data_IF_764376769833
#
_entry.id   IF_764376769833
#
_cell.length_a   1.000
_cell.length_b   1.000
_cell.length_c   1.000
_cell.angle_alpha   90.00
_cell.angle_beta   90.00
_cell.angle_gamma   90.00
#
_symmetry.space_group_name_H-M   'P 1'
#
loop_
_entity.id
_entity.type
_entity.pdbx_description
1 polymer ?
#
# COMPACT_ATOMS: atom_id res chain seq x y z
N UNK A 1 19.50 9.30 -8.16
CA UNK A 1 18.36 8.02 -7.85
C UNK A 1 17.67 8.57 -6.82
N UNK A 2 16.50 7.58 -7.04
CA UNK A 2 15.02 8.75 -6.42
C UNK A 2 15.02 7.65 -4.84
N UNK A 3 14.61 8.76 -3.91
CA UNK A 3 14.33 8.14 -2.65
C UNK A 3 13.24 6.77 -2.59
N UNK A 4 13.08 5.72 -1.94
CA UNK A 4 11.70 4.78 -2.39
C UNK A 4 10.54 5.42 -1.00
N UNK A 5 9.58 5.09 -1.46
CA UNK A 5 7.94 5.56 -0.99
C UNK A 5 8.11 4.54 0.00
N UNK A 6 7.49 4.80 1.66
CA UNK A 6 6.95 3.77 2.53
C UNK A 6 6.21 4.69 3.16
N UNK A 7 4.99 4.18 3.26
CA UNK A 7 3.65 4.03 4.43
C UNK A 7 3.95 3.15 5.45
N UNK A 8 3.63 4.15 6.40
CA UNK A 8 3.43 3.72 7.59
C UNK A 8 2.17 3.96 8.74
N UNK A 9 1.88 2.55 9.18
CA UNK A 9 0.71 2.57 9.40
C UNK A 9 0.79 1.80 11.29
N UNK A 10 0.09 2.60 12.33
CA UNK A 10 -0.20 2.36 13.29
C UNK A 10 -0.26 0.69 13.65
N UNK A 11 0.13 0.36 14.56
CA UNK A 11 -0.04 -1.36 15.33
C UNK A 11 -0.10 -1.56 16.56
N UNK A 12 -1.07 -2.87 17.30
CA UNK A 12 -0.41 -2.58 18.29
C UNK A 12 0.65 -3.70 18.63
N UNK A 13 1.37 -3.90 18.13
CA UNK A 13 2.54 -5.24 18.45
C UNK A 13 3.39 -4.53 19.30
N UNK A 14 3.08 -4.81 20.77
CA UNK A 14 4.38 -3.81 21.53
C UNK A 14 5.36 -4.40 21.86
N UNK A 15 5.81 -5.58 20.97
CA UNK A 15 6.89 -6.62 21.33
C UNK A 15 7.33 -7.64 20.44
N UNK A 16 8.17 -7.16 19.22
CA UNK A 16 8.53 -7.96 18.15
C UNK A 16 9.76 -8.92 18.45
N UNK A 17 10.39 -9.09 19.41
CA UNK A 17 11.17 -9.88 20.07
C UNK A 17 10.65 -11.21 21.05
N UNK A 18 9.26 -11.38 21.33
CA UNK A 18 8.19 -11.89 21.41
C UNK A 18 8.33 -12.89 20.49
N UNK A 19 8.86 -14.06 20.51
CA UNK A 19 8.54 -14.75 19.01
C UNK A 19 7.10 -15.23 18.90
N UNK A 20 6.29 -15.94 20.18
CA UNK A 20 5.32 -16.15 20.23
C UNK A 20 4.30 -14.94 19.89
N UNK A 21 4.31 -14.14 20.61
CA UNK A 21 3.37 -13.15 20.65
C UNK A 21 3.09 -12.42 18.74
N UNK A 22 4.53 -12.13 18.43
CA UNK A 22 4.35 -10.95 17.32
C UNK A 22 3.90 -12.39 16.03
N UNK A 23 4.29 -13.58 16.40
CA UNK A 23 3.51 -14.58 15.00
C UNK A 23 2.44 -14.24 14.97
N UNK A 24 1.59 -14.66 16.65
CA UNK A 24 0.40 -14.20 16.87
C UNK A 24 -0.16 -13.09 16.10
N UNK A 25 0.19 -12.20 16.43
CA UNK A 25 -0.24 -10.82 15.82
C UNK A 25 -0.03 -10.97 14.20
N UNK A 26 0.58 -11.37 13.67
CA UNK A 26 1.12 -11.55 12.10
C UNK A 26 0.25 -12.15 11.75
N UNK A 27 0.02 -13.69 12.28
CA UNK A 27 -1.02 -14.48 12.23
C UNK A 27 -2.38 -13.69 11.63
N UNK A 28 -2.28 -13.23 12.73
CA UNK A 28 -4.02 -12.45 12.78
C UNK A 28 -3.93 -11.63 11.29
N UNK A 29 -3.00 -10.54 11.12
CA UNK A 29 -3.07 -9.70 10.22
C UNK A 29 -3.02 -10.26 8.92
N UNK A 30 -2.80 -11.39 8.53
CA UNK A 30 -2.87 -12.43 7.60
C UNK A 30 -4.52 -12.88 7.25
N UNK A 31 -4.78 -13.28 8.07
CA UNK A 31 -6.18 -13.82 8.17
C UNK A 31 -7.13 -12.80 7.92
N UNK A 32 -7.23 -11.46 8.41
CA UNK A 32 -7.57 -9.98 8.03
C UNK A 32 -7.61 -10.11 6.87
N UNK A 33 -6.22 -9.86 6.16
CA UNK A 33 -5.69 -9.99 4.75
C UNK A 33 -6.45 -10.53 3.74
N UNK A 34 -6.33 -11.77 4.45
CA UNK A 34 -7.73 -13.00 3.48
C UNK A 34 -8.72 -12.73 3.25
N UNK A 35 -9.47 -12.46 4.86
CA UNK A 35 -10.70 -12.05 4.34
C UNK A 35 -10.95 -10.93 3.99
N UNK A 36 -10.17 -9.86 3.80
CA UNK A 36 -10.80 -8.86 3.21
C UNK A 36 -10.91 -9.11 1.17
N UNK A 37 -9.58 -10.40 0.86
CA UNK A 37 -9.90 -10.89 -0.11
C UNK A 37 -11.23 -12.31 -0.86
N UNK A 38 -12.01 -12.42 -0.16
CA UNK A 38 -13.36 -13.28 0.39
C UNK A 38 -12.53 -14.50 0.90
N UNK A 39 -11.44 -14.63 1.72
CA UNK A 39 -10.99 -15.84 1.57
C UNK A 39 -9.50 -16.30 1.40
N UNK A 40 -9.17 -15.59 -0.06
CA UNK A 40 -8.13 -15.97 -0.97
C UNK A 40 -6.96 -15.70 -0.38
N UNK A 41 -6.28 -16.85 0.07
CA UNK A 41 -4.55 -16.83 0.47
C UNK A 41 -3.93 -16.86 -0.35
N UNK A 42 -3.99 -17.49 -1.73
CA UNK A 42 -3.09 -16.95 -3.22
C UNK A 42 -2.78 -15.55 -2.84
N UNK A 43 -3.29 -14.98 -2.76
CA UNK A 43 -2.84 -13.28 -3.16
C UNK A 43 -2.44 -12.75 -1.70
N UNK A 44 -1.61 -13.40 -1.15
CA UNK A 44 -0.84 -13.20 -0.12
C UNK A 44 0.66 -14.19 -0.26
N UNK A 45 1.70 -13.61 -1.05
CA UNK A 45 2.90 -14.41 -1.23
C UNK A 45 3.93 -13.91 -0.46
N UNK A 46 5.00 -14.55 -0.86
CA UNK A 46 6.41 -14.00 0.01
C UNK A 46 6.39 -13.60 1.50
N UNK A 47 5.72 -14.93 2.49
CA UNK A 47 5.43 -14.69 3.61
C UNK A 47 6.68 -15.11 4.37
N UNK A 48 7.21 -14.51 4.73
CA UNK A 48 8.60 -14.04 5.65
C UNK A 48 8.39 -14.22 7.22
N UNK A 49 8.86 -15.30 8.05
CA UNK A 49 8.91 -15.50 9.04
C UNK A 49 10.09 -15.89 9.59
N UNK A 50 10.73 -14.66 10.35
CA UNK A 50 12.38 -15.38 10.96
C UNK A 50 12.53 -14.36 12.11
N UNK A 51 13.01 -15.28 12.68
CA UNK A 51 13.05 -14.93 14.10
C UNK A 51 14.10 -15.52 15.15
N UNK A 52 14.12 -15.70 16.30
CA UNK A 52 15.42 -16.67 17.12
C UNK A 52 14.98 -17.76 16.97
N UNK A 53 14.16 -18.27 16.37
CA UNK A 53 13.95 -19.73 16.35
C UNK A 53 14.29 -20.31 15.02
N UNK A 54 15.02 -19.40 14.64
CA UNK A 54 15.31 -19.71 12.73
C UNK A 54 16.54 -20.02 12.73
N UNK A 55 16.88 -21.30 12.08
CA UNK A 55 18.43 -21.83 11.95
C UNK A 55 19.67 -20.93 11.83
N UNK A 56 19.11 -19.51 11.15
CA UNK A 56 20.51 -18.71 10.82
C UNK A 56 20.60 -17.35 11.66
N UNK A 57 19.60 -17.17 12.61
CA UNK A 57 19.51 -15.92 13.02
C UNK A 57 20.55 -15.09 13.68
N UNK A 58 22.13 -15.64 13.84
CA UNK A 58 22.80 -14.71 14.54
C UNK A 58 23.45 -14.06 13.11
N UNK A 59 22.80 -14.17 11.73
CA UNK A 59 23.45 -13.70 10.42
C UNK A 59 22.42 -12.23 10.57
N UNK A 60 21.33 -11.86 11.50
CA UNK A 60 20.44 -10.68 11.26
C UNK A 60 20.37 -9.72 12.47
N UNK A 61 19.92 -8.92 11.91
CA UNK A 61 20.03 -7.33 12.54
C UNK A 61 18.58 -7.65 13.87
N UNK A 62 17.72 -8.15 13.65
CA UNK A 62 16.70 -8.50 14.16
C UNK A 62 16.02 -9.36 13.24
N UNK A 63 14.26 -9.86 14.03
CA UNK A 63 13.07 -10.28 13.88
C UNK A 63 12.64 -9.96 12.60
N UNK A 64 12.11 -10.87 11.59
CA UNK A 64 11.12 -9.96 10.19
C UNK A 64 10.22 -11.03 9.88
N UNK A 65 8.90 -10.07 9.85
CA UNK A 65 7.59 -10.96 9.75
C UNK A 65 7.14 -10.23 8.64
N UNK A 66 7.26 -10.44 7.32
CA UNK A 66 6.68 -9.53 6.12
C UNK A 66 5.60 -10.51 5.03
N UNK A 67 5.19 -10.24 4.62
CA UNK A 67 4.15 -10.64 3.43
C UNK A 67 3.91 -9.43 2.01
N UNK A 68 3.96 -10.07 0.96
CA UNK A 68 3.58 -9.63 -0.43
C UNK A 68 2.07 -9.46 -1.17
N UNK A 69 1.49 -8.26 -1.35
CA UNK A 69 0.43 -8.84 -1.85
C UNK A 69 0.52 -8.21 -3.31
N UNK A 70 1.12 -8.92 -4.48
CA UNK A 70 1.34 -8.28 -5.97
C UNK A 70 -0.01 -7.96 -6.37
N UNK A 71 -1.34 -8.07 -6.19
CA UNK A 71 -2.45 -7.17 -6.73
C UNK A 71 -1.89 -6.04 -6.59
N UNK A 72 -1.53 -5.17 -5.74
CA UNK A 72 -1.52 -3.81 -5.63
C UNK A 72 0.25 -3.20 -4.80
N UNK A 73 1.01 -4.09 -5.70
CA UNK A 73 2.16 -4.54 -5.51
C UNK A 73 3.07 -3.82 -4.22
N UNK A 74 2.53 -4.48 -2.71
CA UNK A 74 2.69 -3.74 -1.87
C UNK A 74 3.29 -5.02 -0.94
N UNK A 75 4.44 -4.58 -0.41
CA UNK A 75 4.94 -5.79 1.20
C UNK A 75 5.13 -5.14 2.43
N UNK A 76 4.79 -5.91 3.32
CA UNK A 76 4.12 -5.18 4.45
C UNK A 76 5.61 -5.86 5.57
N UNK A 77 5.58 -5.06 6.09
CA UNK A 77 7.11 -5.10 7.24
C UNK A 77 6.15 -5.27 8.81
N UNK A 78 6.02 -6.14 9.46
CA UNK A 78 5.31 -5.82 10.91
C UNK A 78 6.68 -5.41 11.67
N UNK A 79 6.55 -3.91 12.52
CA UNK A 79 7.32 -3.90 13.32
C UNK A 79 6.81 -3.65 14.85
N UNK A 80 7.27 -2.90 15.74
CA UNK A 80 6.95 -2.49 17.03
C UNK A 80 5.99 -1.64 16.75
N UNK A 81 5.02 -1.48 17.36
CA UNK A 81 4.24 -0.77 16.93
C UNK A 81 3.72 0.57 15.71
N UNK A 82 4.10 0.05 14.77
CA UNK A 82 3.50 -0.05 13.22
C UNK A 82 3.99 -1.08 12.57
N UNK A 83 3.46 -0.73 11.25
CA UNK A 83 3.78 -1.51 9.88
C UNK A 83 4.22 -0.82 9.08
N UNK A 84 5.18 -0.97 8.39
CA UNK A 84 6.13 -0.61 7.66
C UNK A 84 5.44 -1.23 6.28
N UNK A 85 5.17 -0.39 5.29
CA UNK A 85 4.55 -1.03 3.50
C UNK A 85 5.30 -0.15 2.70
N UNK A 86 6.21 -1.29 1.89
CA UNK A 86 6.30 -0.83 0.84
C UNK A 86 5.76 -0.51 -0.75
N UNK A 87 5.41 0.21 -1.52
CA UNK A 87 4.49 -0.06 -2.67
C UNK A 87 5.09 -0.19 -3.93
N UNK A 88 6.77 -0.09 -4.05
CA UNK A 88 7.76 -0.07 -4.87
C UNK A 88 8.11 1.50 -5.77
N UNK A 89 6.93 2.03 -5.15
CA UNK A 89 7.65 3.65 -5.87
C UNK A 89 7.78 4.85 -5.17
N UNK A 90 8.47 5.64 -6.04
CA UNK A 90 9.40 6.77 -5.20
C UNK A 90 8.69 7.46 -4.81
N UNK A 91 9.10 8.02 -3.59
CA UNK A 91 9.07 8.92 -2.62
C UNK A 91 8.10 9.85 -3.53
N UNK A 92 9.24 10.84 -4.42
CA UNK A 92 8.89 12.07 -5.05
C UNK A 92 7.81 12.03 -6.13
N UNK A 93 6.82 10.77 -6.80
CA UNK A 93 6.07 10.51 -7.24
C UNK A 93 4.72 10.78 -6.47
N UNK A 94 5.03 10.38 -5.25
CA UNK A 94 3.40 11.18 -4.37
C UNK A 94 3.33 12.63 -4.58
N UNK A 95 3.99 12.93 -5.07
CA UNK A 95 3.90 14.80 -4.94
C UNK A 95 4.19 15.42 -6.86
N UNK A 96 3.81 14.22 -7.57
CA UNK A 96 3.60 15.24 -9.52
C UNK A 96 2.77 13.86 -9.58
N UNK A 97 1.37 14.61 -9.73
CA UNK A 97 0.53 14.75 -10.71
C UNK A 97 0.50 15.07 -11.96
N UNK A 98 0.61 14.36 -13.11
CA UNK A 98 1.08 14.52 -14.98
C UNK A 98 -0.18 15.78 -14.91
N UNK A 99 0.14 16.21 -16.09
CA UNK A 99 -0.68 17.56 -16.63
C UNK A 99 -2.07 16.78 -17.28
N UNK A 100 -3.37 16.83 -17.08
CA UNK A 100 -4.28 16.55 -17.35
C UNK A 100 -4.73 14.59 -17.10
N UNK A 101 -4.15 14.58 -16.42
CA UNK A 101 -4.29 12.95 -16.20
C UNK A 101 -4.95 13.38 -14.36
N UNK A 102 -6.04 13.35 -14.29
CA UNK A 102 -6.96 13.37 -13.42
C UNK A 102 -7.99 12.04 -13.70
N UNK A 103 -8.14 11.68 -12.14
CA UNK A 103 -9.72 10.92 -11.69
C UNK A 103 -10.95 10.97 -12.17
N UNK A 104 -11.99 9.58 -12.36
CA UNK A 104 -12.98 10.31 -12.66
C UNK A 104 -14.13 11.40 -11.58
N UNK A 105 -13.55 11.58 -10.86
CA UNK A 105 -13.87 12.55 -9.61
C UNK A 105 -13.57 14.09 -10.29
N UNK A 106 -12.01 14.10 -11.26
CA UNK A 106 -11.85 15.08 -11.23
C UNK A 106 -10.62 16.29 -10.92
N UNK A 107 -10.06 14.80 -9.68
CA UNK A 107 -8.99 14.97 -9.12
C UNK A 107 -7.61 14.68 -9.74
N UNK A 108 -6.33 15.35 -9.06
CA UNK A 108 -5.29 15.14 -9.95
C UNK A 108 -4.66 13.31 -9.72
N UNK A 109 -4.83 12.38 -10.54
CA UNK A 109 -4.11 11.33 -10.24
C UNK A 109 -2.73 11.16 -9.96
N UNK A 110 -2.34 10.70 -8.84
CA UNK A 110 -1.21 9.93 -7.87
C UNK A 110 -1.27 8.73 -7.73
N UNK A 111 -0.73 7.30 -8.53
CA UNK A 111 -0.48 6.49 -8.32
C UNK A 111 0.45 6.14 -7.48
N UNK A 112 1.52 6.64 -7.15
CA UNK A 112 1.75 6.64 -5.59
C UNK A 112 1.05 6.69 -4.54
N UNK A 113 -0.17 7.51 -4.77
CA UNK A 113 -0.92 7.79 -3.23
C UNK A 113 -1.83 7.23 -2.82
N UNK A 114 -2.51 6.10 -4.74
CA UNK A 114 -3.14 5.62 -4.47
C UNK A 114 -3.08 3.84 -4.10
N UNK A 115 -1.65 3.40 -4.70
CA UNK A 115 -1.27 2.43 -3.86
C UNK A 115 -0.85 2.79 -2.32
N UNK A 116 -0.65 4.04 -1.58
CA UNK A 116 -0.60 3.65 -0.37
C UNK A 116 -1.93 3.60 0.10
N UNK A 117 -3.49 4.36 -0.73
CA UNK A 117 -4.57 4.00 0.21
C UNK A 117 -4.96 2.63 -0.01
N UNK A 118 -4.66 1.97 -1.19
CA UNK A 118 -4.79 0.40 -1.39
C UNK A 118 -4.39 -0.09 -0.21
N UNK A 119 -3.20 0.30 0.14
CA UNK A 119 -2.25 -1.20 0.92
C UNK A 119 -3.03 -0.24 2.45
N UNK A 120 -2.90 0.74 2.66
CA UNK A 120 -4.05 0.95 3.83
C UNK A 120 -5.45 0.76 4.51
N UNK A 121 -5.87 0.40 3.36
CA UNK A 121 -7.77 -0.34 3.48
C UNK A 121 -7.52 -1.54 3.98
N UNK A 122 -6.34 -1.97 3.13
CA UNK A 122 -6.79 -3.72 3.46
C UNK A 122 -6.32 -3.84 4.84
N UNK A 123 -5.62 -3.34 5.00
CA UNK A 123 -5.41 -3.61 6.85
C UNK A 123 -6.49 -2.99 7.70
N UNK A 124 -7.18 -1.95 7.34
CA UNK A 124 -8.38 -1.57 8.08
C UNK A 124 -8.24 0.14 8.55
N UNK A 125 -7.17 0.61 7.51
CA UNK A 125 -6.71 1.90 7.87
C UNK A 125 -7.27 2.95 7.41
N UNK A 126 -7.93 4.45 7.77
CA UNK A 126 -8.42 5.35 7.28
C UNK A 126 -7.62 5.99 7.09
N UNK A 127 -6.71 6.32 7.25
CA UNK A 127 -4.99 6.94 7.41
C UNK A 127 -3.62 6.19 7.15
N UNK A 128 -2.85 7.81 7.22
CA UNK A 128 -1.15 6.88 6.74
C UNK A 128 -0.61 7.75 7.09
N UNK A 129 0.67 7.37 7.33
CA UNK A 129 1.75 8.26 7.48
C UNK A 129 2.53 8.11 6.33
N UNK A 130 3.34 8.77 5.61
CA UNK A 130 4.03 8.87 3.82
C UNK A 130 5.45 9.15 4.39
N UNK A 131 6.67 8.57 4.15
CA UNK A 131 7.95 8.97 4.33
C UNK A 131 8.61 8.33 3.25
N UNK A 132 9.98 9.42 2.87
CA UNK A 132 10.95 8.98 2.70
C UNK A 132 11.78 7.42 2.59
N UNK A 133 12.26 6.94 2.21
CA UNK A 133 12.69 5.71 2.68
C UNK A 133 14.25 5.87 3.94
N UNK A 134 14.76 7.30 3.95
CA UNK A 134 15.19 7.58 5.05
C UNK A 134 15.05 7.72 6.39
N UNK A 135 13.98 7.56 6.44
CA UNK A 135 12.94 7.60 7.69
C UNK A 135 12.32 6.33 7.75
N UNK A 136 13.00 5.40 7.54
CA UNK A 136 12.14 4.10 7.58
C UNK A 136 13.34 3.53 9.31
N UNK A 137 13.00 2.14 9.18
CA UNK A 137 13.84 1.05 10.07
C UNK A 137 14.95 0.40 9.52
N UNK A 138 14.97 0.27 8.07
CA UNK A 138 15.90 0.19 7.72
C UNK A 138 16.95 0.88 6.95
N UNK A 139 16.90 2.16 6.93
CA UNK A 139 17.70 3.19 7.32
C UNK A 139 18.32 4.20 8.28
N UNK A 140 17.55 4.61 9.22
CA UNK A 140 18.25 4.81 10.20
C UNK A 140 17.16 5.14 11.68
N UNK A 141 16.11 4.31 11.75
CA UNK A 141 15.18 3.63 12.63
C UNK A 141 16.06 2.89 13.61
N UNK A 142 17.26 2.57 13.51
CA UNK A 142 17.95 1.94 13.81
C UNK A 142 17.89 0.90 14.78
N UNK A 143 16.74 1.04 15.70
CA UNK A 143 16.65 0.02 16.73
C UNK A 143 15.40 -0.72 16.49
N UNK A 144 15.35 -2.09 16.62
CA UNK A 144 14.26 -3.20 17.18
C UNK A 144 12.90 -2.86 18.08
N UNK A 145 13.88 -1.97 19.11
CA UNK A 145 13.06 -1.21 20.00
C UNK A 145 11.99 0.25 19.47
N UNK A 146 12.25 0.48 18.25
CA UNK A 146 11.72 1.58 17.95
C UNK A 146 10.29 1.34 17.65
N UNK A 147 9.26 2.19 18.35
CA UNK A 147 7.77 1.94 18.18
C UNK A 147 7.52 3.33 17.36
N UNK A 148 6.15 3.18 17.17
CA UNK A 148 5.24 4.79 15.97
C UNK A 148 5.66 5.57 16.39
N UNK A 149 5.61 6.00 18.00
CA UNK A 149 6.32 7.15 18.61
C UNK A 149 7.41 7.79 18.68
N UNK A 150 8.38 6.68 18.82
CA UNK A 150 9.46 7.13 18.40
C UNK A 150 9.89 7.02 16.44
N UNK A 151 9.15 7.00 15.65
CA UNK A 151 9.21 7.15 14.36
C UNK A 151 8.82 8.40 14.16
N UNK A 152 7.54 8.59 14.64
CA UNK A 152 7.04 10.06 15.25
C UNK A 152 8.06 11.46 14.94
N UNK A 153 9.20 11.08 16.12
CA UNK A 153 9.77 11.98 16.65
C UNK A 153 11.24 12.20 16.22
N UNK A 154 11.40 10.70 14.92
CA UNK A 154 12.49 10.77 14.12
C UNK A 154 12.69 11.57 13.07
N UNK A 155 14.03 12.40 12.75
CA UNK A 155 14.85 13.05 11.78
C UNK A 155 15.92 13.80 12.33
N UNK A 156 16.99 14.01 11.11
CA UNK A 156 17.93 14.64 11.52
C UNK A 156 18.34 16.01 12.19
N UNK A 157 17.05 16.60 12.02
CA UNK A 157 17.20 18.19 13.28
C UNK A 157 15.21 17.70 13.18
N UNK A 158 14.99 19.40 14.01
CA UNK A 158 13.59 19.88 14.49
C UNK A 158 12.78 19.51 13.31
N UNK A 159 13.51 20.26 12.45
CA UNK A 159 12.77 20.17 10.98
C UNK A 159 12.37 18.86 10.35
N UNK A 160 13.54 18.28 10.30
CA UNK A 160 13.09 16.89 9.83
C UNK A 160 12.07 15.95 10.35
N UNK A 161 11.97 16.16 11.66
CA UNK A 161 11.24 15.28 12.36
C UNK A 161 9.93 15.80 12.36
N UNK A 162 9.12 16.60 11.50
CA UNK A 162 8.24 17.59 11.63
C UNK A 162 7.24 16.15 11.05
N UNK A 163 5.91 16.04 11.24
CA UNK A 163 5.20 15.63 9.97
C UNK A 163 4.08 16.42 9.98
N UNK A 164 3.67 16.35 8.26
CA UNK A 164 3.36 17.61 7.53
C UNK A 164 2.05 17.02 7.26
N UNK A 165 0.96 17.79 7.23
CA UNK A 165 -0.10 17.28 6.74
C UNK A 165 -0.55 17.43 5.26
N UNK A 166 -0.77 16.13 4.42
CA UNK A 166 -1.02 16.35 3.08
C UNK A 166 -2.33 16.69 2.85
N UNK A 167 -2.09 17.54 1.61
CA UNK A 167 -3.14 18.64 1.21
C UNK A 167 -3.01 18.28 -0.60
N UNK A 168 -3.95 17.73 -1.40
CA UNK A 168 -3.63 18.65 -2.58
C UNK A 168 -3.57 19.96 -2.64
N UNK A 169 -3.63 20.59 -2.48
CA UNK A 169 -3.62 22.40 -2.51
C UNK A 169 -1.96 22.40 -2.74
N UNK A 170 -1.32 21.33 -2.51
CA UNK A 170 0.20 21.69 -2.45
C UNK A 170 0.56 21.77 -3.96
N UNK A 171 -0.29 21.08 -4.92
CA UNK A 171 -0.22 21.37 -6.32
C UNK A 171 -0.36 22.88 -6.73
N UNK A 172 -1.15 23.43 -6.23
CA UNK A 172 -1.41 24.93 -7.11
C UNK A 172 -2.46 25.00 -7.83
N UNK A 173 -2.45 25.70 -8.84
CA UNK A 173 -3.10 26.14 -10.55
C UNK A 173 -2.35 24.98 -11.34
N UNK A 174 -0.87 24.74 -10.92
CA UNK A 174 0.03 23.97 -11.53
C UNK A 174 0.69 22.86 -11.76
N UNK A 175 0.10 21.49 -12.32
CA UNK A 175 0.20 20.35 -12.45
C UNK A 175 1.43 19.77 -13.19
N UNK A 176 2.62 19.36 -12.87
CA UNK A 176 3.29 18.47 -14.11
C UNK A 176 4.94 19.29 -13.28
N UNK A 177 4.67 20.23 -12.60
CA UNK A 177 6.19 20.86 -11.90
C UNK A 177 6.17 20.23 -10.78
N UNK A 178 7.43 20.17 -10.59
CA UNK A 178 8.25 19.29 -8.84
C UNK A 178 7.57 20.82 -8.23
N UNK A 179 7.30 19.67 -6.77
CA UNK A 179 6.93 21.02 -5.72
C UNK A 179 7.82 20.31 -4.73
N UNK A 180 8.59 21.65 -3.84
CA UNK A 180 9.04 21.20 -2.53
C UNK A 180 8.07 20.16 -1.69
N UNK A 181 8.74 18.95 -1.30
CA UNK A 181 8.13 18.58 -0.39
C UNK A 181 8.92 18.24 1.10
N UNK A 182 8.22 17.89 2.13
CA UNK A 182 9.07 16.98 3.37
C UNK A 182 9.35 15.99 3.18
N UNK A 183 10.16 15.47 4.47
CA UNK A 183 10.59 14.26 4.35
C UNK A 183 9.39 12.98 4.78
N UNK A 184 8.13 13.59 5.70
CA UNK A 184 7.38 12.87 6.57
C UNK A 184 5.99 13.74 6.23
N UNK A 185 5.00 13.13 5.65
CA UNK A 185 3.24 13.68 5.88
C UNK A 185 2.35 12.82 6.51
N UNK A 186 1.59 13.18 7.26
CA UNK A 186 0.05 11.95 7.43
C UNK A 186 -0.63 12.96 6.36
N UNK A 187 -1.64 11.72 6.11
CA UNK A 187 -2.67 11.76 4.88
C UNK A 187 -3.50 10.96 5.16
N UNK A 188 -4.91 11.60 5.12
CA UNK A 188 -6.42 11.27 5.35
C UNK A 188 -7.01 10.80 4.34
N UNK A 189 -6.23 10.26 2.66
CA UNK A 189 -6.65 9.89 1.62
C UNK A 189 -7.76 10.36 1.21
N UNK A 190 -8.66 11.64 1.82
CA UNK A 190 -9.96 11.87 1.67
C UNK A 190 -10.30 11.88 -0.34
N UNK A 191 -9.60 12.24 -0.88
CA UNK A 191 -9.97 12.28 -2.30
C UNK A 191 -9.96 10.78 -2.61
N UNK A 192 -9.40 9.70 -2.13
CA UNK A 192 -9.16 8.34 -2.94
C UNK A 192 -10.44 7.76 -2.38
N UNK A 193 -11.00 8.37 -0.74
CA UNK A 193 -11.89 7.54 -0.27
C UNK A 193 -13.23 8.16 -1.26
N UNK A 194 -12.89 9.71 -1.34
CA UNK A 194 -14.55 10.36 -2.12
C UNK A 194 -14.95 9.60 -3.16
N UNK A 195 -13.44 8.78 -3.97
CA UNK A 195 -13.69 8.08 -5.49
C UNK A 195 -13.81 6.29 -4.87
N UNK A 196 -13.10 5.96 -4.14
CA UNK A 196 -13.75 4.54 -3.83
C UNK A 196 -15.62 4.75 -3.70
N UNK A 197 -16.01 5.79 -3.10
CA UNK A 197 -17.53 6.12 -2.45
C UNK A 197 -18.13 5.99 -3.60
N UNK A 198 -17.45 6.91 -4.55
CA UNK A 198 -18.06 7.65 -6.00
C UNK A 198 -18.47 6.42 -6.71
N UNK A 199 -17.58 5.33 -6.96
CA UNK A 199 -17.19 4.02 -7.53
C UNK A 199 -18.66 3.05 -6.86
N UNK A 200 -18.46 2.72 -5.45
CA UNK A 200 -19.30 1.74 -5.41
C UNK A 200 -21.35 2.47 -5.41
N UNK A 201 -20.98 3.34 -5.23
CA UNK A 201 -22.73 4.17 -5.65
C UNK A 201 -23.18 3.98 -6.92
N UNK A 202 -22.33 4.13 -7.82
CA UNK A 202 -22.33 3.94 -8.94
C UNK A 202 -22.32 2.31 -9.84
N UNK A 203 -21.69 1.62 -9.02
CA UNK A 203 -21.69 0.11 -9.16
C UNK A 203 -21.74 -0.78 -7.78
N UNK A 204 -23.41 -0.46 -7.35
CA UNK A 204 -23.40 -1.58 -6.50
C UNK A 204 -23.35 -2.81 -6.29
N UNK A 205 -23.43 -3.48 -7.45
CA UNK A 205 -22.86 -4.88 -7.32
C UNK A 205 -21.68 -5.15 -6.85
N UNK A 206 -20.74 -4.55 -6.94
CA UNK A 206 -19.15 -4.22 -6.69
C UNK A 206 -18.71 -4.08 -5.26
N UNK A 207 -17.94 -4.43 -4.83
CA UNK A 207 -17.12 -4.68 -3.77
C UNK A 207 -15.96 -3.85 -4.48
N UNK A 208 -15.09 -2.82 -4.01
CA UNK A 208 -13.97 -2.17 -4.38
C UNK A 208 -12.60 -2.77 -3.61
N UNK A 209 -11.53 -3.08 -4.41
CA UNK A 209 -10.80 -4.01 -3.65
C UNK A 209 -9.37 -2.95 -3.39
N UNK A 210 -9.65 -2.42 -4.91
CA UNK A 210 -8.47 -1.51 -5.25
C UNK A 210 -8.62 -0.96 -6.27
N UNK A 211 -8.11 0.94 -6.48
CA UNK A 211 -8.54 1.85 -7.45
C UNK A 211 -7.50 2.19 -7.80
N UNK A 212 -7.43 2.30 -9.20
CA UNK A 212 -6.22 3.30 -9.76
C UNK A 212 -4.90 1.97 -10.05
N UNK A 213 -5.02 0.55 -10.26
CA UNK A 213 -4.27 -0.25 -10.44
C UNK A 213 -4.44 -1.34 -11.28
N UNK A 214 -3.81 -1.42 -12.09
CA UNK A 214 -2.49 -1.01 -12.41
C UNK A 214 -2.53 0.38 -13.06
N UNK A 215 -3.58 0.68 -13.32
CA UNK A 215 -3.95 2.58 -14.05
C UNK A 215 -5.17 3.20 -13.91
N UNK A 216 -4.88 4.04 -13.34
CA UNK A 216 -6.06 4.95 -12.79
C UNK A 216 -7.62 4.52 -13.50
N UNK A 217 -7.43 4.21 -14.63
CA UNK A 217 -8.79 3.65 -15.64
C UNK A 217 -9.23 1.84 -15.22
N UNK A 218 -8.50 1.44 -14.51
CA UNK A 218 -8.54 0.13 -13.61
C UNK A 218 -9.03 -0.14 -12.31
N UNK A 219 -10.27 -0.39 -11.69
CA UNK A 219 -10.52 -1.07 -10.37
C UNK A 219 -10.23 -2.95 -10.13
N UNK A 220 -9.60 -3.16 -9.32
CA UNK A 220 -9.95 -4.47 -9.24
C UNK A 220 -11.16 -4.33 -7.52
N UNK A 221 -11.99 -5.28 -8.15
CA UNK A 221 -13.61 -5.52 -7.40
C UNK A 221 -14.11 -7.04 -7.34
N UNK A 222 -14.62 -7.55 -5.79
CA UNK A 222 -15.39 -8.17 -5.95
C UNK A 222 -17.14 -7.86 -6.29
N UNK A 223 -17.33 -9.07 -6.76
CA UNK A 223 -18.97 -9.37 -6.84
C UNK A 223 -19.37 -10.70 -5.57
N UNK A 224 -18.37 -10.66 -4.52
CA UNK A 224 -19.14 -11.60 -3.54
C UNK A 224 -18.64 -12.71 -3.67
N UNK A 225 -18.36 -13.14 -5.24
CA UNK A 225 -18.33 -14.28 -5.19
C UNK A 225 -16.82 -14.53 -6.09
N UNK A 226 -16.36 -14.12 -6.73
CA UNK A 226 -15.44 -13.64 -7.82
C UNK A 226 -14.59 -12.61 -7.52
N UNK A 227 -13.39 -12.24 -8.13
CA UNK A 227 -13.02 -10.86 -8.43
C UNK A 227 -12.27 -10.94 -9.21
N UNK A 228 -12.74 -9.35 -9.94
CA UNK A 228 -12.22 -9.40 -11.70
C UNK A 228 -11.95 -7.58 -11.88
N UNK A 229 -11.24 -7.56 -12.55
CA UNK A 229 -10.55 -6.17 -13.37
C UNK A 229 -11.52 -5.51 -13.39
N UNK A 230 -12.15 -4.09 -13.39
CA UNK A 230 -13.07 -3.50 -14.39
C UNK A 230 -12.72 -2.42 -14.56
N UNK A 231 -12.89 -1.33 -16.23
CA UNK A 231 -13.17 -0.20 -16.14
C UNK A 231 -13.65 0.55 -14.96
N UNK A 232 -12.67 1.40 -14.48
CA UNK A 232 -12.91 2.33 -13.44
C UNK A 232 -14.51 3.43 -13.84
N UNK A 233 -14.55 4.15 -15.48
CA UNK A 233 -15.58 4.70 -15.95
C UNK A 233 -17.06 4.03 -15.99
N UNK A 234 -16.73 2.66 -16.82
CA UNK A 234 -17.66 2.45 -17.01
C UNK A 234 -18.52 1.00 -16.30
N UNK A 235 -17.59 0.44 -15.28
CA UNK A 235 -17.81 -0.93 -14.67
C UNK A 235 -17.58 -2.35 -15.22
N UNK A 236 -17.49 -2.02 -16.57
CA UNK A 236 -17.37 -2.99 -17.41
C UNK A 236 -16.63 -3.91 -16.77
N UNK A 237 -16.74 -5.52 -17.07
CA UNK A 237 -15.18 -6.38 -16.27
C UNK A 237 -14.46 -6.66 -17.80
N UNK A 238 -13.44 -6.15 -17.62
CA UNK A 238 -12.09 -6.59 -18.48
C UNK A 238 -11.89 -7.94 -19.35
N UNK A 239 -12.53 -8.73 -19.00
CA UNK A 239 -12.72 -10.69 -18.68
C UNK A 239 -13.85 -10.89 -18.31
N UNK A 240 -14.09 -11.79 -19.12
CA UNK A 240 -15.18 -13.14 -18.93
C UNK A 240 -15.00 -13.45 -17.87
N UNK A 241 -13.79 -13.94 -16.93
CA UNK A 241 -13.47 -14.69 -16.04
C UNK A 241 -12.62 -14.25 -15.15
N UNK A 242 -12.69 -14.73 -14.03
CA UNK A 242 -11.96 -14.36 -12.75
C UNK A 242 -10.40 -14.08 -12.65
N UNK A 243 -9.36 -13.22 -11.85
CA UNK A 243 -8.19 -13.07 -11.92
C UNK A 243 -7.93 -14.20 -11.44
N UNK A 244 -8.25 -15.07 -10.68
CA UNK A 244 -7.90 -16.14 -9.90
C UNK A 244 -7.32 -17.34 -11.16
N UNK A 245 -7.86 -17.18 -12.20
CA UNK A 245 -7.09 -18.29 -13.61
C UNK A 245 -5.90 -17.55 -13.87
N UNK A 246 -5.75 -16.42 -13.86
CA UNK A 246 -4.29 -15.98 -14.20
C UNK A 246 -2.76 -16.44 -13.64
N UNK A 247 -3.33 -16.40 -12.00
CA UNK A 247 -2.67 -17.16 -10.73
C UNK A 247 -2.71 -18.25 -11.17
N UNK A 248 -3.36 -19.41 -11.78
CA UNK A 248 -3.53 -20.85 -11.68
C UNK A 248 -2.89 -21.63 -12.68
N UNK A 249 -2.09 -20.68 -13.85
CA UNK A 249 -1.64 -21.42 -15.09
C UNK A 249 -0.17 -21.02 -15.08
N UNK A 250 0.77 -21.85 -14.74
CA UNK A 250 2.20 -22.02 -14.62
C UNK A 250 3.06 -22.30 -15.86
N UNK A 251 2.20 -22.14 -16.88
CA UNK A 251 2.65 -22.49 -18.13
C UNK A 251 2.08 -21.65 -19.49
N UNK A 252 1.04 -20.42 -19.05
CA UNK A 252 0.27 -19.55 -19.64
C UNK A 252 0.68 -19.43 -20.78
N UNK A 253 -0.01 -19.26 -21.84
CA UNK A 253 0.12 -18.89 -23.15
C UNK A 253 -0.08 -17.64 -22.93
N UNK A 254 0.97 -16.62 -23.76
CA UNK A 254 1.06 -14.81 -23.33
C UNK A 254 0.01 -14.64 -23.21
N UNK A 255 -0.05 -13.65 -22.37
CA UNK A 255 -1.44 -12.71 -21.70
C UNK A 255 -1.81 -11.91 -22.89
N UNK A 256 -2.40 -11.73 -23.58
CA UNK A 256 -3.38 -11.33 -24.28
C UNK A 256 -2.97 -9.71 -24.28
N UNK A 257 -1.71 -9.14 -24.34
CA UNK A 257 -1.48 -7.90 -24.36
C UNK A 257 -2.55 -7.47 -25.11
N UNK A 258 -3.27 -6.66 -24.07
CA UNK A 258 -4.72 -5.17 -24.27
C UNK A 258 -4.04 -4.78 -26.01
N UNK A 259 -4.49 -4.49 -27.08
CA UNK A 259 -4.73 -4.23 -28.17
C UNK A 259 -4.38 -2.34 -27.81
N UNK A 260 -2.95 -1.80 -28.07
CA UNK A 260 -3.06 -0.64 -28.10
C UNK A 260 -3.85 -0.28 -29.48
N UNK A 261 -4.71 0.65 -29.55
CA UNK A 261 -4.86 1.24 -30.33
C UNK A 261 -4.02 3.09 -30.29
#
# INVERSE_FOLDING_TARGET
>A
MGVNLSLILPNDCKDIMDNEYALAFFKDALNRVTAFFGGRREFVTEITIYNSDSPEWDEFEGPEYSFTIPLISATYYLNKGYWEVSTGDRYGFYFWPYPGDVDRNGNPYIGARYNCFNAARILGFSEGWISDDYHTWRCLVGDVDSDFETWLRYGKDEEDAIVHEYSMSIFGDELGEYKDYASKYHDSFKECFDLLESFERDYPEYRVLSIGSPDKEFALVSDGNSIFMVDADTGMRLSDFPIEKYLSDPNGEEPILFPRE
#
